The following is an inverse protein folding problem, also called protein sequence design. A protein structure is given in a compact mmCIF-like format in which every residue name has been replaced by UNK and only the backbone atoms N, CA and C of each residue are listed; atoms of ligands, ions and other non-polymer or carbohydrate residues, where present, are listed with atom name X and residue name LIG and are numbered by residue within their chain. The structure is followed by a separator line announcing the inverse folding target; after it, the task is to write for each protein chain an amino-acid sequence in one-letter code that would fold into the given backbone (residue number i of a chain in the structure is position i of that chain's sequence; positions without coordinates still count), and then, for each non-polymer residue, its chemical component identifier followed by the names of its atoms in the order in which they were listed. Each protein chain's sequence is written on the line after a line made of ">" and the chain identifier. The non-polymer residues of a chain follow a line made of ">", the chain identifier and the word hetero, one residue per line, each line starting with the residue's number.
data_IF_047765039791
#
_entry.id   IF_047765039791
#
_cell.length_a   1.000
_cell.length_b   1.000
_cell.length_c   1.000
_cell.angle_alpha   90.00
_cell.angle_beta   90.00
_cell.angle_gamma   90.00
#
_symmetry.space_group_name_H-M   'P 1'
#
loop_
_entity.id
_entity.type
_entity.pdbx_description
1 polymer ?
#
# COMPACT_ATOMS: atom_id res chain seq x y z
N UNK A 1 -83.65 45.05 -2.49
CA UNK A 1 -84.03 46.12 -3.12
C UNK A 1 -83.18 46.71 -4.34
N UNK A 2 -84.10 46.64 -5.18
CA UNK A 2 -83.24 47.21 -6.82
C UNK A 2 -81.88 45.93 -7.23
N UNK A 3 -82.35 45.83 -8.17
CA UNK A 3 -81.99 45.40 -9.70
C UNK A 3 -81.95 46.29 -10.53
N UNK A 4 -80.44 46.16 -11.60
CA UNK A 4 -80.72 47.02 -12.48
C UNK A 4 -79.79 46.21 -13.37
N UNK A 5 -80.46 45.09 -14.77
CA UNK A 5 -79.85 44.70 -15.84
C UNK A 5 -79.04 45.79 -16.56
N UNK A 6 -78.01 45.02 -17.67
CA UNK A 6 -78.12 45.81 -19.37
C UNK A 6 -77.00 45.84 -19.27
N UNK A 7 -76.15 45.65 -20.89
CA UNK A 7 -76.91 44.84 -21.94
C UNK A 7 -74.82 44.73 -22.76
N UNK A 8 -75.13 43.60 -23.57
CA UNK A 8 -74.08 43.64 -24.80
C UNK A 8 -73.70 44.72 -25.12
N UNK A 9 -71.92 44.16 -25.66
CA UNK A 9 -71.79 44.42 -26.66
C UNK A 9 -70.25 43.44 -27.12
N UNK A 10 -70.89 42.93 -28.15
CA UNK A 10 -69.69 41.64 -29.03
C UNK A 10 -68.68 43.11 -29.70
N UNK A 11 -67.10 42.66 -29.88
CA UNK A 11 -66.12 42.50 -30.23
C UNK A 11 -65.00 41.48 -30.53
N UNK A 12 -65.22 40.81 -31.70
CA UNK A 12 -64.10 40.32 -31.91
C UNK A 12 -62.98 40.30 -32.19
N UNK A 13 -61.91 40.58 -31.40
CA UNK A 13 -60.70 40.75 -32.40
C UNK A 13 -59.86 39.50 -31.69
N UNK A 14 -59.37 39.21 -33.15
CA UNK A 14 -58.21 37.90 -33.58
C UNK A 14 -57.05 38.03 -32.67
N UNK A 15 -56.76 37.65 -32.11
CA UNK A 15 -54.84 37.25 -31.15
C UNK A 15 -54.47 36.42 -32.36
N UNK A 16 -53.09 37.07 -32.95
CA UNK A 16 -52.45 36.19 -33.06
C UNK A 16 -51.42 35.50 -32.16
N UNK A 17 -51.34 34.28 -31.70
CA UNK A 17 -50.42 33.85 -30.90
C UNK A 17 -49.10 33.98 -31.59
N UNK A 18 -48.35 34.21 -31.36
CA UNK A 18 -47.47 34.14 -31.20
C UNK A 18 -46.20 33.04 -30.51
N UNK A 19 -46.42 31.39 -30.87
CA UNK A 19 -45.58 30.55 -30.16
C UNK A 19 -44.32 31.16 -30.31
N UNK A 20 -43.96 31.29 -29.05
CA UNK A 20 -42.12 31.59 -29.01
C UNK A 20 -41.41 30.52 -28.92
N UNK A 21 -40.78 29.70 -29.71
CA UNK A 21 -40.12 28.04 -29.45
C UNK A 21 -38.85 28.73 -28.87
N UNK A 22 -38.80 28.69 -27.51
CA UNK A 22 -37.44 28.97 -27.20
C UNK A 22 -37.36 27.51 -26.73
N UNK A 23 -35.86 27.53 -27.82
CA UNK A 23 -34.94 26.52 -28.31
C UNK A 23 -33.74 25.94 -26.71
N UNK A 24 -34.51 25.21 -26.30
CA UNK A 24 -33.95 24.62 -24.99
C UNK A 24 -32.47 23.64 -25.62
N UNK A 25 -31.39 24.24 -25.57
CA UNK A 25 -29.88 23.73 -26.37
C UNK A 25 -29.64 23.39 -25.17
N UNK A 26 -30.13 21.31 -24.95
CA UNK A 26 -29.45 20.81 -24.07
C UNK A 26 -27.48 20.62 -24.03
N UNK A 27 -26.98 21.45 -23.86
CA UNK A 27 -25.56 21.08 -23.45
C UNK A 27 -25.09 19.90 -22.93
N UNK A 28 -24.78 19.18 -24.14
CA UNK A 28 -24.41 17.96 -23.66
C UNK A 28 -23.15 17.89 -22.92
N UNK A 29 -23.20 17.67 -21.35
CA UNK A 29 -21.80 17.50 -20.42
C UNK A 29 -20.91 16.58 -20.98
N UNK A 30 -19.88 17.26 -21.12
CA UNK A 30 -18.65 15.91 -21.70
C UNK A 30 -18.65 14.46 -20.89
N UNK A 31 -19.19 13.84 -21.58
CA UNK A 31 -18.97 12.45 -20.71
C UNK A 31 -17.86 12.13 -19.93
N UNK A 32 -17.58 12.40 -18.75
CA UNK A 32 -16.16 11.97 -17.96
C UNK A 32 -15.76 10.85 -18.81
N UNK A 33 -14.38 10.99 -19.64
CA UNK A 33 -13.87 9.19 -19.99
C UNK A 33 -13.98 8.40 -18.77
N UNK A 34 -14.31 7.41 -18.53
CA UNK A 34 -14.41 6.81 -17.37
C UNK A 34 -13.22 6.26 -17.17
N UNK A 35 -11.91 7.15 -16.29
CA UNK A 35 -10.69 6.75 -16.52
C UNK A 35 -10.11 5.56 -16.04
N UNK A 36 -9.30 5.13 -16.18
CA UNK A 36 -8.69 3.67 -16.47
C UNK A 36 -8.48 3.80 -14.45
N UNK A 37 -9.25 2.45 -14.09
CA UNK A 37 -9.22 1.99 -12.59
C UNK A 37 -7.90 2.22 -12.63
N UNK A 38 -7.16 2.18 -11.44
CA UNK A 38 -6.09 2.23 -10.76
C UNK A 38 -5.94 1.10 -10.79
N UNK A 39 -4.61 0.74 -11.02
CA UNK A 39 -3.82 -0.56 -10.91
C UNK A 39 -2.47 -0.70 -10.17
N UNK A 40 -2.61 -1.35 -9.35
CA UNK A 40 -1.13 -1.80 -7.92
C UNK A 40 0.02 -2.01 -8.72
N UNK A 41 -0.18 -3.70 -9.73
CA UNK A 41 1.07 -3.54 -10.44
C UNK A 41 1.85 -2.74 -11.37
N UNK A 42 3.16 -2.87 -11.12
CA UNK A 42 3.76 -1.79 -12.17
C UNK A 42 3.21 -0.09 -12.14
N UNK A 43 2.70 0.27 -10.62
CA UNK A 43 2.52 1.32 -10.58
C UNK A 43 3.60 2.26 -10.50
N UNK A 44 3.71 3.35 -10.81
CA UNK A 44 4.88 4.64 -10.77
C UNK A 44 4.51 5.23 -9.14
N UNK A 45 5.13 5.72 -8.51
CA UNK A 45 4.54 6.80 -7.68
C UNK A 45 4.25 7.91 -8.08
N UNK A 46 4.14 8.41 -9.20
CA UNK A 46 3.27 9.50 -9.96
C UNK A 46 1.81 8.66 -10.46
N UNK A 47 1.64 7.39 -10.75
CA UNK A 47 0.34 6.73 -10.93
C UNK A 47 -0.18 6.91 -9.41
N UNK A 48 0.30 6.32 -8.34
CA UNK A 48 -0.38 6.03 -7.15
C UNK A 48 -0.87 7.72 -6.83
N UNK A 49 0.12 8.73 -6.64
CA UNK A 49 -0.69 10.46 -6.22
C UNK A 49 -1.42 10.57 -7.00
N UNK A 50 -1.55 10.29 -8.19
CA UNK A 50 -2.24 10.91 -9.31
C UNK A 50 -3.76 10.09 -9.11
N UNK A 51 -3.77 8.42 -8.63
CA UNK A 51 -4.74 8.09 -8.63
C UNK A 51 -5.85 8.56 -6.75
N UNK A 52 -4.92 8.72 -5.47
CA UNK A 52 -5.22 9.60 -4.55
C UNK A 52 -5.62 10.97 -4.70
N UNK A 53 -4.97 12.01 -5.46
CA UNK A 53 -5.33 13.18 -6.11
C UNK A 53 -6.58 13.27 -6.78
N UNK A 54 -7.21 12.17 -7.51
CA UNK A 54 -8.14 11.80 -8.12
C UNK A 54 -9.41 11.11 -7.10
N UNK A 55 -8.63 10.86 -5.75
CA UNK A 55 -10.22 9.69 -4.79
C UNK A 55 -10.31 8.49 -5.60
N UNK A 56 -9.69 7.80 -6.28
CA UNK A 56 -9.58 6.86 -6.91
C UNK A 56 -9.15 5.35 -6.06
N UNK A 57 -8.38 5.64 -5.49
CA UNK A 57 -7.51 5.30 -4.05
C UNK A 57 -7.04 5.80 -2.90
N UNK A 58 -7.21 5.45 -1.66
CA UNK A 58 -6.51 5.46 -0.36
C UNK A 58 -4.90 5.27 -0.59
N UNK A 59 -4.62 5.87 0.42
CA UNK A 59 -3.21 5.30 1.64
C UNK A 59 -3.36 4.15 2.06
N UNK A 60 -4.83 3.84 2.98
CA UNK A 60 -4.97 2.76 3.39
C UNK A 60 -5.98 1.97 2.85
N UNK A 61 -6.24 1.53 1.56
CA UNK A 61 -6.49 0.72 0.76
C UNK A 61 -5.28 0.54 -0.45
N UNK A 62 -4.51 1.39 -0.71
CA UNK A 62 -2.75 1.32 -1.04
C UNK A 62 -2.00 0.01 0.09
N UNK A 63 -2.10 0.35 0.98
CA UNK A 63 -1.92 -0.71 2.21
C UNK A 63 -2.68 -2.25 2.06
N UNK A 64 -3.43 -2.18 2.02
CA UNK A 64 -4.50 -3.30 2.26
C UNK A 64 -4.13 -3.91 0.98
N UNK A 65 -4.05 -3.26 -0.21
CA UNK A 65 -3.73 -4.23 -1.28
C UNK A 65 -2.37 -4.86 -1.45
N UNK A 66 -1.54 -4.04 -0.66
CA UNK A 66 0.18 -4.75 -0.59
C UNK A 66 0.17 -6.01 0.33
N UNK A 67 -0.77 -5.59 1.43
CA UNK A 67 -0.76 -6.84 2.54
C UNK A 67 -1.68 -7.76 1.92
N UNK A 68 -2.38 -7.71 1.16
CA UNK A 68 -3.26 -9.37 0.34
C UNK A 68 -2.08 -9.43 -0.72
N UNK A 69 -1.35 -8.90 -1.47
CA UNK A 69 -0.72 -9.46 -2.55
C UNK A 69 1.00 -10.27 -1.43
N UNK A 70 1.41 -9.54 -0.14
CA UNK A 70 2.07 -10.39 0.70
C UNK A 70 1.83 -11.63 1.22
N UNK A 71 0.63 -11.70 1.45
CA UNK A 71 -0.62 -12.93 2.16
C UNK A 71 -0.23 -14.17 0.99
N UNK A 72 -0.59 -13.61 -0.22
CA UNK A 72 -0.68 -14.41 -1.42
C UNK A 72 0.73 -14.97 -1.75
N UNK A 73 1.85 -13.81 -1.62
CA UNK A 73 2.92 -15.01 -2.65
C UNK A 73 4.44 -14.88 -0.87
N UNK A 74 4.23 -14.20 0.15
CA UNK A 74 5.21 -14.05 0.91
C UNK A 74 5.26 -15.53 1.70
N UNK A 75 5.27 -16.61 1.02
CA UNK A 75 5.58 -18.18 1.39
C UNK A 75 6.48 -18.80 1.12
N UNK A 76 6.49 -20.22 2.00
CA UNK A 76 7.75 -20.59 1.43
C UNK A 76 7.96 -21.24 -0.05
N UNK A 77 9.17 -21.27 -0.80
CA UNK A 77 9.20 -21.05 -2.02
C UNK A 77 10.86 -22.27 -2.22
N UNK A 78 10.97 -22.93 -1.21
CA UNK A 78 11.96 -24.03 -1.33
C UNK A 78 12.11 -25.32 0.04
N UNK A 79 12.19 -26.18 -0.42
CA UNK A 79 12.34 -27.56 0.76
C UNK A 79 13.68 -27.21 1.08
N UNK A 80 13.43 -27.62 2.50
CA UNK A 80 15.31 -27.72 3.27
C UNK A 80 15.12 -28.72 4.63
N UNK A 81 14.84 -29.89 4.35
CA UNK A 81 14.85 -30.77 4.71
C UNK A 81 15.63 -30.87 5.95
N UNK A 82 17.05 -30.74 5.34
CA UNK A 82 18.12 -30.47 6.61
C UNK A 82 18.59 -29.39 7.38
N UNK A 83 17.41 -28.41 7.57
CA UNK A 83 17.58 -27.09 8.19
C UNK A 83 18.42 -26.29 7.47
N UNK A 84 18.51 -25.01 7.36
CA UNK A 84 18.93 -23.63 6.96
C UNK A 84 20.75 -23.79 6.77
N UNK A 85 21.24 -24.40 6.69
CA UNK A 85 22.53 -24.64 6.26
C UNK A 85 22.67 -26.25 5.60
N UNK A 86 21.37 -26.71 5.42
CA UNK A 86 21.67 -28.25 3.70
C UNK A 86 21.22 -27.34 3.03
N UNK A 87 21.33 -28.35 1.93
CA UNK A 87 21.02 -27.85 0.35
C UNK A 87 19.64 -27.37 -0.02
N UNK A 88 19.59 -26.47 -0.42
CA UNK A 88 18.24 -25.40 -1.38
C UNK A 88 17.52 -26.21 -2.00
N UNK A 89 16.80 -27.10 -2.04
CA UNK A 89 15.93 -27.61 -3.01
C UNK A 89 14.60 -26.25 -3.52
N UNK A 90 14.52 -26.22 -4.68
CA UNK A 90 13.77 -25.54 -5.16
C UNK A 90 12.29 -25.93 -5.17
N UNK A 91 11.05 -25.18 -4.79
CA UNK A 91 9.89 -26.11 -5.17
C UNK A 91 9.36 -25.54 -6.35
N UNK A 92 9.11 -27.10 -7.37
CA UNK A 92 8.07 -26.50 -8.61
C UNK A 92 7.28 -25.61 -8.25
N UNK A 93 7.06 -24.72 -8.99
CA UNK A 93 5.83 -23.90 -9.27
C UNK A 93 5.47 -23.07 -7.67
N UNK A 94 5.57 -23.00 -6.87
CA UNK A 94 6.17 -22.59 -5.26
C UNK A 94 4.93 -21.87 -5.02
N UNK A 95 4.82 -20.19 -6.57
CA UNK A 95 4.10 -19.54 -6.55
C UNK A 95 4.72 -18.13 -5.19
N UNK A 96 5.60 -18.74 -4.39
CA UNK A 96 5.98 -17.71 -3.10
C UNK A 96 7.18 -17.31 -3.46
N UNK A 97 7.44 -16.76 -2.71
CA UNK A 97 8.76 -15.26 -3.14
C UNK A 97 9.75 -15.53 -1.28
N UNK A 98 9.19 -15.86 -0.22
CA UNK A 98 9.52 -15.25 0.80
C UNK A 98 10.59 -13.84 1.39
N UNK A 99 10.17 -13.06 0.57
CA UNK A 99 10.70 -11.76 0.13
C UNK A 99 10.48 -10.52 1.54
N UNK A 100 9.80 -10.96 2.40
CA UNK A 100 9.45 -10.24 3.50
C UNK A 100 9.66 -11.06 4.41
N UNK A 101 10.61 -10.61 5.82
CA UNK A 101 11.10 -10.97 6.89
C UNK A 101 9.68 -10.87 8.39
N UNK A 102 9.33 -9.60 8.16
CA UNK A 102 8.72 -8.69 9.20
C UNK A 102 7.54 -7.47 8.19
N UNK A 103 6.68 -7.41 9.23
CA UNK A 103 5.32 -6.53 8.99
C UNK A 103 5.21 -5.45 10.26
N UNK A 104 5.13 -4.00 9.53
CA UNK A 104 4.37 -3.03 10.42
C UNK A 104 3.26 -3.21 10.99
N UNK A 105 3.11 -4.03 11.69
CA UNK A 105 1.38 -4.08 11.86
C UNK A 105 1.54 -4.30 13.66
N UNK A 106 0.52 -3.60 14.02
CA UNK A 106 0.06 -4.26 15.99
C UNK A 106 -0.40 -5.33 15.42
N UNK A 107 -0.23 -6.14 16.72
CA UNK A 107 -0.59 -7.55 16.84
C UNK A 107 -1.89 -8.09 16.91
N UNK A 108 -2.80 -7.11 17.03
CA UNK A 108 -4.04 -7.34 16.74
C UNK A 108 -4.54 -7.16 14.96
N UNK A 109 -3.92 -6.48 14.77
CA UNK A 109 -4.02 -6.32 12.69
C UNK A 109 -3.51 -7.71 12.38
N UNK A 110 -2.30 -7.85 12.33
CA UNK A 110 -1.28 -8.90 12.34
C UNK A 110 -2.00 -10.13 12.29
N UNK A 111 -2.35 -10.59 13.27
CA UNK A 111 -3.36 -11.74 14.09
C UNK A 111 -4.65 -11.67 12.99
N UNK A 112 -5.38 -10.96 12.67
CA UNK A 112 -6.62 -10.39 11.94
C UNK A 112 -6.50 -10.48 10.39
N UNK A 113 -4.94 -10.27 9.99
CA UNK A 113 -5.03 -10.48 8.93
C UNK A 113 -4.43 -11.90 8.08
N UNK A 114 -4.25 -12.85 9.71
CA UNK A 114 -3.87 -14.41 9.90
C UNK A 114 -2.38 -14.11 9.12
N UNK A 115 -1.13 -13.22 9.56
CA UNK A 115 0.01 -13.23 9.34
C UNK A 115 0.48 -13.99 10.51
N UNK A 116 1.50 -14.61 10.48
CA UNK A 116 2.15 -15.61 11.59
C UNK A 116 2.60 -14.67 13.15
N UNK A 117 3.47 -15.10 14.31
CA UNK A 117 4.02 -14.32 15.14
C UNK A 117 5.87 -14.28 14.61
N UNK A 118 6.17 -14.89 13.47
CA UNK A 118 7.48 -14.12 13.24
C UNK A 118 7.74 -13.30 12.29
N UNK A 119 6.72 -12.67 11.77
CA UNK A 119 6.02 -11.50 10.97
C UNK A 119 6.16 -10.16 12.55
N UNK A 120 6.16 -10.41 13.71
CA UNK A 120 5.83 -9.24 14.65
C UNK A 120 6.91 -8.03 14.70
N UNK A 121 6.37 -7.71 14.80
CA UNK A 121 7.71 -5.81 14.82
C UNK A 121 8.84 -6.26 16.06
N UNK A 122 7.96 -6.77 17.20
CA UNK A 122 8.88 -6.88 18.24
C UNK A 122 9.08 -8.38 18.89
N UNK A 123 9.59 -8.97 19.49
CA UNK A 123 9.48 -10.36 20.17
C UNK A 123 9.59 -9.93 21.89
N UNK A 124 9.46 -9.17 22.04
CA UNK A 124 10.13 -8.51 23.30
C UNK A 124 8.58 -7.37 24.27
N UNK A 125 8.17 -7.14 23.09
CA UNK A 125 6.94 -5.90 23.64
C UNK A 125 5.54 -6.68 22.85
N UNK A 126 5.01 -7.30 24.22
CA UNK A 126 3.68 -8.52 24.13
C UNK A 126 2.71 -7.28 23.51
N UNK A 127 2.52 -6.23 24.21
CA UNK A 127 1.58 -5.50 24.00
C UNK A 127 1.39 -4.95 22.31
N UNK A 128 2.44 -4.17 22.33
CA UNK A 128 2.77 -3.06 21.24
C UNK A 128 1.88 -2.34 20.57
N UNK A 129 1.54 -1.52 22.05
CA UNK A 129 0.88 -0.53 22.23
C UNK A 129 1.00 0.64 22.05
N UNK A 130 2.33 1.41 21.81
CA UNK A 130 2.80 2.46 21.83
C UNK A 130 1.96 3.24 20.93
N UNK A 131 1.63 4.69 20.92
CA UNK A 131 0.72 5.39 20.18
C UNK A 131 2.30 6.31 19.69
N UNK A 132 3.02 6.82 20.26
CA UNK A 132 4.33 6.69 19.55
C UNK A 132 5.32 5.74 18.51
N UNK A 133 4.40 4.89 18.20
CA UNK A 133 4.90 4.11 17.00
C UNK A 133 4.06 3.20 16.17
N UNK A 134 3.08 4.20 15.55
CA UNK A 134 2.18 3.93 14.51
C UNK A 134 2.42 2.58 13.51
N UNK A 135 1.29 1.87 13.67
CA UNK A 135 2.27 0.46 11.93
C UNK A 135 1.29 1.54 10.90
N UNK A 136 1.66 0.98 9.91
CA UNK A 136 1.78 1.10 8.81
C UNK A 136 0.20 1.62 8.35
N UNK A 137 -0.98 1.09 9.05
CA UNK A 137 -2.16 1.22 8.68
C UNK A 137 -2.29 2.38 9.27
N UNK A 138 -1.89 2.55 10.22
CA UNK A 138 -2.16 3.74 11.42
C UNK A 138 -1.80 4.96 10.64
N UNK A 139 -0.50 5.15 10.04
CA UNK A 139 0.14 5.66 9.20
C UNK A 139 -0.50 6.21 8.03
N UNK A 140 -1.29 4.93 6.91
CA UNK A 140 -1.90 5.39 5.94
C UNK A 140 -3.39 6.49 6.19
N UNK A 141 -4.16 5.53 7.34
CA UNK A 141 -5.10 6.48 7.70
C UNK A 141 -4.98 7.77 8.24
N UNK A 142 -3.89 7.88 9.18
CA UNK A 142 -3.88 9.79 9.42
C UNK A 142 -3.23 10.36 7.62
N UNK A 143 -2.45 9.71 7.03
CA UNK A 143 -2.98 10.68 5.63
C UNK A 143 -3.71 10.29 4.68
N UNK A 144 -4.47 9.39 5.38
CA UNK A 144 -6.15 9.86 4.18
C UNK A 144 -6.61 11.03 5.02
N UNK A 145 -7.15 11.12 6.27
CA UNK A 145 -7.26 12.29 7.24
C UNK A 145 -7.12 13.55 6.54
N UNK A 146 -5.29 13.95 6.38
CA UNK A 146 -5.19 15.08 6.36
C UNK A 146 -5.00 15.20 4.81
N UNK A 147 -4.96 14.29 4.43
CA UNK A 147 -5.72 14.66 2.85
C UNK A 147 -7.12 15.25 2.55
N UNK A 148 -7.65 14.35 2.95
CA UNK A 148 -9.41 14.96 3.77
C UNK A 148 -9.68 16.46 4.18
N UNK A 149 -8.68 16.40 4.91
CA UNK A 149 -8.81 17.82 5.64
C UNK A 149 -8.71 18.89 4.48
N UNK A 150 -7.49 18.79 3.80
CA UNK A 150 -6.60 19.83 2.95
C UNK A 150 -6.52 19.57 2.02
N UNK A 151 -6.80 19.00 0.75
CA UNK A 151 -6.80 18.25 -0.13
C UNK A 151 -5.51 18.50 -0.95
N UNK A 152 -3.96 18.53 0.01
CA UNK A 152 -2.56 18.44 -0.10
C UNK A 152 -2.05 17.25 0.01
N UNK A 153 -0.92 16.34 -0.43
CA UNK A 153 -0.43 15.15 -0.30
C UNK A 153 0.66 15.65 0.89
N UNK A 154 1.11 15.08 1.94
CA UNK A 154 1.66 15.30 2.87
C UNK A 154 2.98 15.38 2.60
N UNK A 155 3.52 15.15 1.29
CA UNK A 155 4.90 14.92 0.70
C UNK A 155 5.14 14.27 -0.25
N UNK A 156 6.36 14.87 -1.22
CA UNK A 156 6.86 13.92 -2.25
C UNK A 156 6.41 12.47 -2.59
N UNK A 157 6.22 11.47 -1.05
CA UNK A 157 6.12 10.28 -1.19
C UNK A 157 4.85 9.72 -0.40
N UNK A 158 3.83 10.56 -0.35
CA UNK A 158 2.35 10.36 0.39
C UNK A 158 1.87 9.08 -0.38
N UNK A 159 1.49 8.11 0.91
CA UNK A 159 0.86 7.18 0.09
C UNK A 159 1.76 6.21 -0.77
N UNK A 160 2.81 5.89 -1.24
CA UNK A 160 3.98 5.08 -1.38
C UNK A 160 4.34 4.22 -0.14
N UNK A 161 4.39 2.95 -0.89
CA UNK A 161 4.55 2.17 0.48
C UNK A 161 5.49 1.44 0.29
N UNK A 162 6.27 0.63 1.25
CA UNK A 162 7.56 0.61 0.73
C UNK A 162 7.92 -0.46 1.90
N UNK A 163 9.22 -1.16 1.62
CA UNK A 163 10.11 -2.76 2.43
C UNK A 163 11.15 -1.90 2.53
N UNK A 164 11.57 -1.66 3.76
CA UNK A 164 12.95 -1.63 4.00
C UNK A 164 14.07 -3.05 4.51
N UNK A 165 15.42 -2.88 3.33
CA UNK A 165 15.82 -3.92 3.65
C UNK A 165 16.39 -4.64 5.23
N UNK A 166 16.34 -5.58 5.71
CA UNK A 166 16.48 -5.87 7.09
C UNK A 166 17.80 -5.41 8.02
N UNK A 167 18.77 -4.86 7.31
CA UNK A 167 19.93 -4.52 8.09
C UNK A 167 19.82 -2.82 8.22
N UNK A 168 19.03 -2.09 8.06
CA UNK A 168 19.01 -0.92 8.26
C UNK A 168 17.96 -0.44 9.90
N UNK A 169 18.29 -0.06 10.53
CA UNK A 169 17.29 0.34 11.04
C UNK A 169 15.93 1.44 10.97
N UNK A 170 15.29 0.37 11.89
CA UNK A 170 13.88 1.23 11.84
C UNK A 170 13.09 0.81 13.46
N UNK A 171 12.93 2.47 13.46
CA UNK A 171 12.14 2.42 15.37
C UNK A 171 11.37 1.66 15.76
N UNK A 172 10.64 1.47 14.45
CA UNK A 172 9.20 0.86 14.71
C UNK A 172 9.14 -1.00 14.25
N UNK A 173 10.32 -1.47 14.32
CA UNK A 173 10.35 -2.81 14.25
C UNK A 173 11.54 -3.06 14.41
N UNK A 174 11.87 -4.58 14.56
CA UNK A 174 13.53 -5.01 14.89
C UNK A 174 13.95 -4.80 13.55
N UNK A 175 15.46 -4.46 13.68
CA UNK A 175 16.43 -5.01 12.52
C UNK A 175 17.22 -6.41 12.90
N UNK A 176 17.18 -7.28 12.07
CA UNK A 176 17.71 -8.58 12.51
C UNK A 176 19.15 -8.54 11.57
N UNK A 177 19.23 -8.47 10.56
CA UNK A 177 20.40 -8.66 9.46
C UNK A 177 20.15 -9.81 8.85
N UNK A 178 18.77 -10.48 9.14
CA UNK A 178 18.83 -12.39 8.60
C UNK A 178 19.19 -13.26 9.71
N UNK A 179 19.60 -12.61 10.91
CA UNK A 179 20.22 -12.98 11.87
C UNK A 179 18.65 -13.69 12.81
N UNK A 180 19.05 -15.00 13.07
CA UNK A 180 17.85 -15.45 14.33
C UNK A 180 18.58 -15.33 16.05
N UNK A 181 19.05 -14.06 16.17
CA UNK A 181 19.71 -14.02 17.39
C UNK A 181 19.27 -12.79 18.54
N UNK A 182 19.36 -13.14 20.06
CA UNK A 182 19.01 -12.80 20.81
C UNK A 182 18.62 -10.80 20.51
N UNK A 183 19.75 -10.42 20.53
CA UNK A 183 19.41 -8.96 20.27
C UNK A 183 18.92 -8.15 18.81
N UNK A 184 18.65 -9.35 17.95
CA UNK A 184 17.69 -9.04 16.87
C UNK A 184 16.66 -9.01 17.05
N UNK A 185 15.99 -9.31 18.76
CA UNK A 185 14.53 -9.52 18.58
C UNK A 185 13.69 -7.97 19.23
N UNK A 186 14.85 -7.28 19.25
CA UNK A 186 14.42 -5.79 19.79
C UNK A 186 14.36 -4.78 18.57
N UNK A 187 13.46 -3.22 18.99
CA UNK A 187 13.57 -2.51 17.95
C UNK A 187 14.76 -1.62 18.33
N UNK A 188 15.44 -1.02 17.20
CA UNK A 188 16.54 0.00 17.37
C UNK A 188 15.72 1.30 18.15
N UNK A 189 16.34 2.24 19.06
CA UNK A 189 15.99 3.12 19.23
C UNK A 189 15.35 4.51 18.42
N UNK A 190 16.11 4.31 16.88
CA UNK A 190 15.94 5.37 16.04
C UNK A 190 15.83 4.71 14.72
N UNK A 191 15.31 5.98 13.62
CA UNK A 191 15.66 5.22 12.29
C UNK A 191 17.02 5.36 11.54
N UNK A 192 17.47 4.43 10.78
CA UNK A 192 18.23 4.93 9.88
C UNK A 192 18.26 6.08 9.43
N UNK A 193 19.37 7.24 8.99
CA UNK A 193 18.70 8.80 8.29
C UNK A 193 18.14 8.52 7.62
N UNK A 194 18.56 7.62 6.37
CA UNK A 194 17.55 7.74 5.00
C UNK A 194 16.59 7.11 5.14
N UNK A 195 16.00 6.30 6.25
CA UNK A 195 14.24 5.78 6.54
C UNK A 195 13.96 6.95 7.00
N UNK A 196 14.20 7.63 8.16
CA UNK A 196 14.00 9.04 8.85
C UNK A 196 13.35 9.82 7.12
N UNK A 197 14.21 10.05 7.03
CA UNK A 197 14.54 11.05 5.68
C UNK A 197 12.69 10.45 4.60
N UNK A 198 13.05 9.35 4.35
CA UNK A 198 11.77 8.70 3.70
C UNK A 198 10.40 8.86 4.28
N UNK A 199 10.20 8.74 5.43
CA UNK A 199 8.95 8.95 6.21
C UNK A 199 8.88 10.33 6.50
N UNK A 200 9.41 11.65 6.66
CA UNK A 200 9.32 12.88 6.80
C UNK A 200 9.29 13.34 5.39
N UNK A 201 9.28 12.77 4.19
CA UNK A 201 9.14 12.72 2.47
C UNK A 201 7.56 12.07 2.42
N UNK A 202 6.58 11.39 3.33
CA UNK A 202 5.51 10.73 3.22
C UNK A 202 5.46 9.55 2.68
N UNK A 203 7.07 8.59 2.93
CA UNK A 203 6.45 7.28 2.82
C UNK A 203 6.48 6.62 4.14
N UNK A 204 5.29 5.15 3.37
CA UNK A 204 4.61 4.47 4.57
C UNK A 204 5.60 3.02 4.61
N UNK A 205 6.28 2.82 5.94
CA UNK A 205 7.62 2.04 6.02
C UNK A 205 6.46 0.57 6.30
N UNK A 206 6.20 -0.64 5.44
CA UNK A 206 5.17 -1.46 5.28
C UNK A 206 5.98 -2.61 6.47
N UNK A 207 6.95 -2.86 5.62
CA UNK A 207 7.82 -4.08 6.25
C UNK A 207 9.16 -4.04 6.41
N UNK A 208 9.95 -5.17 6.47
CA UNK A 208 11.35 -5.40 6.36
C UNK A 208 11.58 -6.52 5.43
N UNK A 209 12.78 -6.02 4.41
CA UNK A 209 12.79 -7.19 3.25
C UNK A 209 14.06 -8.18 4.05
N UNK A 210 13.29 -9.44 3.47
CA UNK A 210 14.52 -10.50 3.85
C UNK A 210 15.95 -10.44 3.17
N UNK A 211 16.82 -10.77 3.93
CA UNK A 211 18.20 -10.80 2.88
C UNK A 211 19.15 -11.89 3.59
N UNK A 212 19.95 -12.47 2.70
CA UNK A 212 21.27 -13.03 2.84
C UNK A 212 21.72 -12.44 4.37
N UNK A 213 21.71 -13.63 5.47
CA UNK A 213 22.21 -13.37 6.89
C UNK A 213 23.29 -12.42 6.54
N UNK A 214 23.45 -11.53 7.33
CA UNK A 214 24.32 -10.21 7.55
C UNK A 214 24.93 -9.80 6.36
N UNK A 215 24.12 -9.48 5.15
CA UNK A 215 24.12 -9.16 3.81
C UNK A 215 25.04 -10.47 3.29
N UNK A 216 25.09 -11.52 3.70
CA UNK A 216 25.97 -12.36 2.53
C UNK A 216 25.55 -12.31 0.80
N UNK A 217 26.31 -12.72 0.15
CA UNK A 217 25.73 -13.82 -1.15
C UNK A 217 24.90 -14.76 -1.48
N UNK A 218 24.57 -15.54 -0.03
CA UNK A 218 23.89 -16.37 -0.13
C UNK A 218 22.11 -15.79 0.10
N UNK A 219 21.16 -16.27 -0.68
CA UNK A 219 19.55 -16.17 -0.57
C UNK A 219 19.19 -16.83 0.89
N UNK A 220 19.87 -16.90 2.01
CA UNK A 220 19.25 -17.49 3.02
C UNK A 220 19.76 -16.40 4.55
N UNK A 221 18.77 -16.38 5.22
CA UNK A 221 18.80 -16.48 6.57
C UNK A 221 18.24 -17.15 7.48
N UNK A 222 18.57 -17.53 9.31
CA UNK A 222 18.29 -18.00 10.43
C UNK A 222 17.07 -17.57 10.22
N UNK A 223 16.87 -16.03 10.34
CA UNK A 223 15.64 -15.20 10.53
C UNK A 223 15.05 -15.28 9.65
N UNK A 224 14.72 -15.17 8.59
CA UNK A 224 13.84 -15.11 7.60
C UNK A 224 13.53 -16.43 6.58
N UNK A 225 14.80 -17.04 6.41
CA UNK A 225 14.29 -18.17 5.89
C UNK A 225 15.38 -17.69 4.37
N UNK A 226 15.23 -18.84 3.55
CA UNK A 226 15.18 -19.00 1.85
C UNK A 226 14.56 -17.99 0.79
N UNK A 227 15.11 -17.27 0.33
CA UNK A 227 13.77 -16.46 -0.45
C UNK A 227 14.29 -16.85 -1.91
N UNK A 228 13.40 -16.58 -2.79
CA UNK A 228 13.48 -16.95 -4.44
C UNK A 228 13.07 -15.69 -5.21
N UNK A 229 13.49 -16.02 -6.55
CA UNK A 229 13.39 -14.62 -7.67
C UNK A 229 11.96 -14.52 -7.70
N UNK A 230 11.29 -13.72 -7.94
CA UNK A 230 10.04 -13.44 -8.14
C UNK A 230 9.96 -13.40 -9.59
N UNK A 231 10.16 -13.09 -10.50
CA UNK A 231 10.47 -13.74 -12.17
C UNK A 231 10.21 -15.19 -12.25
N UNK A 232 11.10 -16.38 -11.60
CA UNK A 232 11.22 -17.39 -11.42
C UNK A 232 11.28 -18.06 -10.28
N UNK A 233 10.87 -18.45 -9.73
CA UNK A 233 10.76 -19.14 -7.91
C UNK A 233 11.70 -20.41 -8.30
N UNK A 234 12.15 -20.82 -9.15
CA UNK A 234 12.70 -22.11 -9.12
C UNK A 234 14.30 -21.67 -9.40
N UNK A 235 14.56 -20.82 -9.62
CA UNK A 235 15.74 -19.84 -9.35
C UNK A 235 16.54 -18.82 -8.33
N UNK A 236 17.26 -19.63 -7.82
CA UNK A 236 17.53 -19.22 -6.39
C UNK A 236 18.34 -17.38 -6.49
N UNK A 237 18.14 -16.36 -6.27
CA UNK A 237 18.50 -15.13 -6.57
C UNK A 237 20.21 -15.35 -5.87
N UNK A 238 21.37 -14.98 -6.81
CA UNK A 238 22.27 -14.73 -6.73
C UNK A 238 22.56 -13.40 -6.85
N UNK A 239 23.19 -12.79 -5.70
CA UNK A 239 23.22 -11.65 -5.06
C UNK A 239 23.88 -10.74 -6.26
N UNK A 240 23.45 -9.57 -6.75
CA UNK A 240 23.63 -8.74 -7.99
C UNK A 240 25.55 -8.66 -8.41
N UNK A 241 25.98 -8.74 -6.48
CA UNK A 241 27.25 -8.64 -6.31
C UNK A 241 28.15 -9.39 -6.59
N UNK A 242 27.95 -10.15 -7.36
CA UNK A 242 29.10 -11.31 -8.07
C UNK A 242 28.80 -12.28 -9.34
N UNK A 243 28.41 -11.08 -10.28
CA UNK A 243 29.04 -11.13 -11.68
C UNK A 243 30.60 -11.10 -11.89
N UNK A 244 31.37 -11.47 -12.01
CA UNK A 244 32.80 -11.45 -12.39
C UNK A 244 31.99 -11.83 -14.00
N UNK A 245 32.25 -11.18 -14.91
CA UNK A 245 32.69 -12.08 -16.02
C UNK A 245 33.46 -12.97 -16.25
N UNK A 246 32.99 -13.83 -16.83
CA UNK A 246 33.81 -14.62 -17.36
C UNK A 246 34.20 -14.78 -19.08
#
# INVERSE_FOLDING_TARGET
>A
MFSIRLDRARTHWCAATVISMLGLTLAAAPAAAAGKKFHLEEATIADIQQAILRREITSTELVKLYLARIKAYNGTCVSQPNGILGAIETVPHAGAINALSTLNLRPASRKALGFDDRKARSMTDATDASPKMPDALEIAAAQDAEFARTGKLVGPLHGVVMAIKDQYDTFDMRTTSGADAFYANDRPPEDATFVARLRAAGAIVLAKSNLGEYASATPRSSFGGTFCNPYDTERIPRGACLRRPS
#
